data_IF_354623838920
#
_entry.id   IF_354623838920
#
_cell.length_a   1.000
_cell.length_b   1.000
_cell.length_c   1.000
_cell.angle_alpha   90.00
_cell.angle_beta   90.00
_cell.angle_gamma   90.00
#
_symmetry.space_group_name_H-M   'P 1'
#
loop_
_entity.id
_entity.type
_entity.pdbx_description
1 polymer ?
#
# COMPACT_ATOMS: atom_id res chain seq x y z
N UNK A 1 -6.63 -38.49 15.08
CA UNK A 1 -7.36 -37.97 15.15
C UNK A 1 -6.56 -36.95 15.45
N UNK A 2 -5.98 -35.61 14.93
CA UNK A 2 -4.87 -35.12 15.93
C UNK A 2 -5.72 -34.05 16.25
N UNK A 3 -6.11 -33.36 16.91
CA UNK A 3 -7.26 -31.79 17.63
C UNK A 3 -5.81 -31.16 17.82
N UNK A 4 -5.55 -30.16 16.99
CA UNK A 4 -4.93 -28.89 16.33
C UNK A 4 -6.00 -27.68 16.55
N UNK A 5 -6.55 -27.32 17.79
CA UNK A 5 -7.17 -26.32 17.89
C UNK A 5 -7.45 -25.72 19.15
N UNK A 6 -6.05 -25.19 18.93
CA UNK A 6 -6.08 -23.31 19.47
C UNK A 6 -6.69 -22.61 19.00
N UNK A 7 -7.83 -22.87 19.50
CA UNK A 7 -8.86 -21.77 19.56
C UNK A 7 -8.52 -20.28 19.92
N UNK A 8 -7.97 -19.60 19.66
CA UNK A 8 -7.23 -18.33 20.15
C UNK A 8 -7.60 -17.60 19.89
N UNK A 9 -8.57 -16.42 20.72
CA UNK A 9 -9.36 -15.76 20.10
C UNK A 9 -8.62 -14.16 19.66
N UNK A 10 -7.96 -13.89 18.47
CA UNK A 10 -7.42 -12.92 17.76
C UNK A 10 -8.22 -11.63 17.94
N UNK A 11 -7.65 -10.43 19.26
CA UNK A 11 -8.42 -9.51 19.08
C UNK A 11 -8.09 -8.73 17.79
N UNK A 12 -9.30 -8.19 17.09
CA UNK A 12 -9.14 -7.55 15.58
C UNK A 12 -9.61 -6.54 15.82
N UNK A 13 -9.22 -5.02 15.40
CA UNK A 13 -9.80 -3.75 14.92
C UNK A 13 -11.54 -4.41 14.43
N UNK A 14 -12.51 -3.82 14.53
CA UNK A 14 -13.90 -3.83 13.97
C UNK A 14 -13.75 -3.37 12.81
N UNK A 15 -12.79 -2.25 12.50
CA UNK A 15 -12.66 -1.86 10.91
C UNK A 15 -11.76 -2.78 9.95
N UNK A 16 -11.20 -3.97 10.43
CA UNK A 16 -10.58 -4.76 9.36
C UNK A 16 -12.16 -5.12 8.23
N UNK A 17 -13.00 -5.58 8.84
CA UNK A 17 -13.92 -5.83 7.12
C UNK A 17 -14.26 -4.84 6.42
N UNK A 18 -13.73 -3.55 6.45
CA UNK A 18 -14.10 -2.33 5.34
C UNK A 18 -13.90 -2.85 4.30
N UNK A 19 -14.39 -3.04 3.41
CA UNK A 19 -13.52 -3.17 2.06
C UNK A 19 -13.99 -2.15 0.72
N UNK A 20 -13.59 -2.00 0.04
CA UNK A 20 -14.37 -1.12 -1.32
C UNK A 20 -15.34 0.33 -1.05
N UNK A 21 -16.31 -0.32 -0.87
CA UNK A 21 -17.65 -0.13 -0.48
C UNK A 21 -17.87 0.86 0.88
N UNK A 22 -17.30 0.54 1.88
CA UNK A 22 -17.54 1.18 2.77
C UNK A 22 -16.70 2.68 2.85
N UNK A 23 -15.15 2.32 2.45
CA UNK A 23 -14.52 2.91 1.93
C UNK A 23 -14.66 3.94 0.88
N UNK A 24 -15.74 4.24 0.53
CA UNK A 24 -16.43 4.80 -0.59
C UNK A 24 -17.41 5.61 0.13
N UNK A 25 -17.83 5.35 1.49
CA UNK A 25 -19.30 5.95 2.23
C UNK A 25 -18.76 7.40 2.30
N UNK A 26 -20.03 8.51 2.45
CA UNK A 26 -19.92 9.76 2.91
C UNK A 26 -19.78 10.42 4.40
N UNK A 27 -19.95 8.74 5.72
CA UNK A 27 -19.86 9.01 6.96
C UNK A 27 -18.44 8.33 7.20
N UNK A 28 -17.44 7.83 6.47
CA UNK A 28 -16.15 7.49 6.69
C UNK A 28 -15.57 8.85 7.59
N UNK A 29 -15.05 8.45 8.83
CA UNK A 29 -14.50 8.79 9.95
C UNK A 29 -13.06 7.83 10.07
N UNK A 30 -11.81 8.27 9.56
CA UNK A 30 -10.69 8.32 9.22
C UNK A 30 -9.97 8.08 10.66
N UNK A 31 -10.15 9.25 11.95
CA UNK A 31 -9.90 10.05 12.87
C UNK A 31 -10.33 8.37 13.64
N UNK A 32 -11.66 7.58 13.75
CA UNK A 32 -11.91 6.89 14.73
C UNK A 32 -11.34 5.23 14.28
N UNK A 33 -11.36 5.28 12.49
CA UNK A 33 -10.65 3.86 12.51
C UNK A 33 -8.96 3.88 12.56
N UNK A 34 -8.41 4.76 12.59
CA UNK A 34 -6.50 4.80 12.85
C UNK A 34 -6.64 4.52 14.54
N UNK A 35 -7.55 5.20 15.09
CA UNK A 35 -7.46 4.84 16.77
C UNK A 35 -7.51 3.54 17.21
N UNK A 36 -8.83 2.53 16.53
CA UNK A 36 -8.97 2.03 17.21
C UNK A 36 -7.93 1.11 16.29
N UNK A 37 -7.44 0.93 15.40
CA UNK A 37 -6.12 0.05 14.66
C UNK A 37 -5.10 -0.13 15.85
N UNK A 38 -4.65 1.36 15.85
CA UNK A 38 -3.58 1.82 16.92
C UNK A 38 -3.76 0.85 18.31
N UNK A 39 -5.09 0.97 18.64
CA UNK A 39 -5.31 0.61 19.93
C UNK A 39 -4.71 -0.98 20.13
N UNK A 40 -5.48 -1.77 18.89
CA UNK A 40 -5.11 -3.42 18.80
C UNK A 40 -4.06 -3.53 18.16
N UNK A 41 -3.86 -3.21 16.85
CA UNK A 41 -2.85 -4.05 16.14
C UNK A 41 -1.73 -2.90 16.15
N UNK A 42 -0.79 -3.94 17.21
CA UNK A 42 0.58 -3.15 17.75
C UNK A 42 1.79 -3.45 17.28
N UNK A 43 1.93 -4.93 16.65
CA UNK A 43 2.48 -5.70 16.05
C UNK A 43 2.77 -6.05 14.18
N UNK A 44 3.88 -6.17 13.56
CA UNK A 44 4.15 -6.40 12.48
C UNK A 44 2.91 -7.31 11.76
N UNK A 45 2.83 -8.66 12.67
CA UNK A 45 2.21 -9.93 12.64
C UNK A 45 0.61 -9.48 12.51
N UNK A 46 0.21 -9.14 12.49
CA UNK A 46 -1.46 -8.44 12.49
C UNK A 46 -1.72 -7.37 11.64
N UNK A 47 -0.41 -7.01 10.63
CA UNK A 47 -1.21 -6.43 9.54
C UNK A 47 -1.33 -6.52 8.38
N UNK A 48 -1.45 -7.76 7.86
CA UNK A 48 -1.65 -7.87 6.72
C UNK A 48 -3.10 -7.37 5.84
N UNK A 49 -3.93 -7.80 7.04
CA UNK A 49 -5.30 -7.07 6.41
C UNK A 49 -5.22 -5.59 6.26
N UNK A 50 -4.88 -4.92 7.66
CA UNK A 50 -4.37 -3.48 7.21
C UNK A 50 -3.75 -2.91 6.05
N UNK A 51 -2.74 -3.87 5.33
CA UNK A 51 -1.95 -3.08 4.00
C UNK A 51 -2.67 -3.83 3.17
N UNK A 52 -3.98 -4.59 2.86
CA UNK A 52 -5.22 -4.72 2.14
C UNK A 52 -5.68 -3.78 2.03
N UNK A 53 -6.38 -3.43 3.29
CA UNK A 53 -7.22 -1.87 3.85
C UNK A 53 -6.88 -0.88 3.22
N UNK A 54 -5.33 -0.59 3.55
CA UNK A 54 -4.41 0.27 2.77
C UNK A 54 -4.36 0.59 1.39
N UNK A 55 -4.41 -0.70 0.59
CA UNK A 55 -4.39 -0.50 -0.94
C UNK A 55 -5.43 -0.79 -1.42
N UNK A 56 -6.78 -1.03 -1.10
CA UNK A 56 -7.76 -1.00 -1.08
C UNK A 56 -8.04 0.52 -1.28
N UNK A 57 -8.57 0.95 0.11
CA UNK A 57 -7.76 2.85 -0.33
C UNK A 57 -7.43 3.56 -1.55
N UNK A 58 -6.65 2.84 -1.91
CA UNK A 58 -5.16 3.74 -3.03
C UNK A 58 -6.39 3.45 -4.37
N UNK A 59 -6.72 2.22 -4.10
CA UNK A 59 -7.75 1.92 -5.75
C UNK A 59 -9.28 2.73 -5.57
N UNK A 60 -9.60 2.89 -4.48
CA UNK A 60 -10.53 3.48 -4.12
C UNK A 60 -10.59 5.06 -4.47
N UNK A 61 -9.17 5.70 -3.78
CA UNK A 61 -8.81 7.05 -4.47
C UNK A 61 -8.90 7.37 -5.61
N UNK A 62 -7.91 6.12 -6.54
CA UNK A 62 -7.48 6.14 -8.13
C UNK A 62 -9.20 5.92 -8.52
N UNK A 63 -10.24 5.50 -8.52
CA UNK A 63 -10.93 5.37 -9.30
C UNK A 63 -12.29 6.24 -9.45
N UNK A 64 -12.37 7.52 -7.85
CA UNK A 64 -13.30 8.51 -8.06
C UNK A 64 -12.64 10.06 -7.75
N UNK A 65 -13.52 10.77 -8.83
CA UNK A 65 -13.01 12.04 -8.57
C UNK A 65 -13.71 13.13 -7.78
N UNK A 66 -14.63 12.35 -6.69
CA UNK A 66 -14.49 13.35 -6.28
C UNK A 66 -13.91 13.03 -4.53
N UNK A 67 -12.58 13.13 -4.53
CA UNK A 67 -11.95 12.68 -3.35
C UNK A 67 -12.36 13.05 -2.09
N UNK A 68 -12.95 12.61 -1.41
CA UNK A 68 -12.95 13.27 0.08
C UNK A 68 -11.90 13.00 1.13
N UNK A 69 -11.85 14.39 1.94
CA UNK A 69 -10.90 14.49 2.67
C UNK A 69 -10.64 13.28 3.66
N UNK A 70 -11.26 12.69 4.04
CA UNK A 70 -11.00 11.38 5.44
C UNK A 70 -10.98 10.37 4.12
N UNK A 71 -10.90 10.39 2.98
CA UNK A 71 -10.42 8.95 2.02
C UNK A 71 -8.48 9.52 2.55
N UNK A 72 -8.20 10.38 2.12
CA UNK A 72 -7.05 10.98 2.05
C UNK A 72 -6.15 11.09 3.57
N UNK A 73 -7.13 11.30 4.20
CA UNK A 73 -6.50 10.99 5.95
C UNK A 73 -6.46 9.52 6.07
N UNK A 74 -7.39 8.61 6.25
CA UNK A 74 -6.81 7.48 6.36
C UNK A 74 -5.69 6.98 5.39
N UNK A 75 -5.88 7.37 4.15
CA UNK A 75 -4.66 6.78 3.53
C UNK A 75 -3.16 6.71 3.99
N UNK A 76 -3.28 8.50 4.51
CA UNK A 76 -1.95 9.05 5.09
C UNK A 76 -1.17 8.24 6.59
N UNK A 77 -2.55 8.47 7.31
CA UNK A 77 -2.07 8.19 8.65
C UNK A 77 -2.02 6.44 8.79
N UNK A 78 -2.73 5.91 7.48
CA UNK A 78 -2.39 4.10 7.71
C UNK A 78 -0.66 3.71 6.92
N UNK A 79 -0.58 4.39 6.35
CA UNK A 79 0.47 4.30 5.33
C UNK A 79 1.92 4.28 6.37
N UNK A 80 1.93 5.65 6.88
CA UNK A 80 2.91 6.14 8.17
C UNK A 80 2.64 5.26 9.13
N UNK A 81 1.71 4.78 10.08
CA UNK A 81 1.67 4.01 10.63
C UNK A 81 2.16 2.22 10.08
N UNK A 82 1.47 1.96 9.42
CA UNK A 82 2.21 0.53 8.96
C UNK A 82 3.46 0.60 8.61
N UNK A 83 3.80 1.61 7.70
CA UNK A 83 5.75 1.94 7.52
C UNK A 83 6.50 2.21 9.07
N UNK A 84 5.62 2.25 10.37
CA UNK A 84 6.68 2.27 11.40
C UNK A 84 6.52 1.12 12.10
N UNK A 85 5.78 0.43 11.99
CA UNK A 85 5.58 -1.06 11.97
C UNK A 85 6.20 -1.93 11.78
N UNK A 86 6.18 -1.86 10.33
CA UNK A 86 6.80 -2.80 9.33
C UNK A 86 8.18 -2.97 9.40
N UNK A 87 8.45 -1.23 8.61
CA UNK A 87 10.11 -0.85 8.35
C UNK A 87 10.57 -1.78 7.24
N UNK A 88 9.32 -2.57 6.18
CA UNK A 88 10.30 -3.52 5.58
C UNK A 88 10.04 -2.66 3.84
N UNK A 89 10.98 -3.04 2.77
CA UNK A 89 11.02 -2.25 1.77
C UNK A 89 9.59 -2.09 0.95
N UNK A 90 8.89 -3.01 0.78
CA UNK A 90 7.80 -2.93 0.00
C UNK A 90 6.79 -2.54 0.84
N UNK A 91 7.00 -1.97 2.53
CA UNK A 91 5.95 -0.73 2.85
C UNK A 91 6.45 0.67 2.82
N UNK A 92 7.91 0.83 2.65
CA UNK A 92 8.47 1.76 2.09
C UNK A 92 7.85 2.58 0.84
N UNK A 93 7.79 1.65 0.00
CA UNK A 93 6.95 1.74 -1.19
C UNK A 93 5.89 2.07 -1.44
N UNK A 94 4.63 1.47 -0.13
CA UNK A 94 3.42 2.05 -0.51
C UNK A 94 3.19 2.91 0.31
N UNK A 95 4.09 3.51 1.27
CA UNK A 95 4.11 5.02 1.60
C UNK A 95 4.32 5.89 0.55
N UNK A 96 5.45 5.62 -0.31
CA UNK A 96 5.52 6.47 -1.01
C UNK A 96 4.87 6.93 -2.33
N UNK A 97 4.23 5.77 -2.85
CA UNK A 97 3.09 5.66 -3.64
C UNK A 97 1.72 6.20 -3.36
N UNK A 98 1.57 6.72 -1.81
CA UNK A 98 0.74 7.60 -1.08
C UNK A 98 0.95 8.77 -1.18
N UNK A 99 1.94 9.11 -0.82
CA UNK A 99 2.80 10.43 -1.02
C UNK A 99 2.90 11.22 -2.17
N UNK A 100 2.76 10.13 -3.18
CA UNK A 100 2.76 10.79 -4.56
C UNK A 100 1.15 11.40 -4.93
N UNK A 101 0.68 10.43 -4.19
CA UNK A 101 -1.21 10.68 -4.61
C UNK A 101 -1.60 11.55 -4.12
N UNK A 102 -1.20 11.94 -3.12
CA UNK A 102 -1.62 13.20 -2.44
C UNK A 102 -0.73 14.06 -2.52
N UNK A 103 -0.27 14.67 -3.32
CA UNK A 103 0.68 15.53 -4.22
C UNK A 103 1.76 16.24 -3.44
N UNK A 104 2.28 15.21 -2.50
CA UNK A 104 3.34 15.35 -1.49
C UNK A 104 4.42 15.27 -2.88
N UNK A 105 5.97 16.02 -2.83
CA UNK A 105 6.93 16.58 -3.40
C UNK A 105 7.98 15.02 -2.63
N UNK A 106 8.13 14.10 -3.90
CA UNK A 106 9.11 12.60 -3.11
C UNK A 106 10.26 12.94 -3.72
N UNK A 107 10.88 13.85 -3.84
CA UNK A 107 12.19 14.31 -4.04
C UNK A 107 13.40 13.61 -3.40
N UNK A 108 13.04 14.22 -1.85
CA UNK A 108 14.12 13.72 -1.01
C UNK A 108 14.54 12.36 -0.57
N UNK A 109 13.32 11.50 -1.40
CA UNK A 109 13.68 10.14 -1.02
C UNK A 109 14.08 9.25 -1.84
N UNK A 110 14.49 10.15 -3.29
CA UNK A 110 15.24 9.30 -4.24
C UNK A 110 16.49 8.86 -4.29
N UNK A 111 17.26 9.33 -3.22
CA UNK A 111 18.19 8.54 -2.87
C UNK A 111 18.17 6.98 -2.09
N UNK A 112 17.29 7.18 -1.35
CA UNK A 112 17.01 5.51 -0.65
C UNK A 112 16.14 4.54 -2.16
N UNK A 113 15.27 5.13 -2.68
CA UNK A 113 14.73 4.39 -3.89
C UNK A 113 15.98 3.87 -4.36
N UNK A 114 16.70 4.82 -4.84
CA UNK A 114 18.12 4.51 -5.96
C UNK A 114 18.88 3.32 -4.88
N UNK A 115 18.87 3.46 -4.11
CA UNK A 115 19.73 2.13 -3.34
C UNK A 115 19.29 1.07 -3.03
N UNK A 116 17.23 1.16 -3.08
CA UNK A 116 16.68 -0.06 -3.04
C UNK A 116 16.70 -0.48 -4.25
N UNK A 117 16.94 0.20 -5.72
CA UNK A 117 17.49 -0.79 -6.17
C UNK A 117 17.81 -1.29 -6.56
N UNK A 118 19.59 -0.77 -6.24
CA UNK A 118 20.79 -1.46 -6.06
C UNK A 118 20.83 -3.25 -5.13
N UNK A 119 20.31 -2.75 -4.10
CA UNK A 119 19.90 -3.91 -3.50
C UNK A 119 18.95 -4.96 -4.27
N UNK A 120 17.20 -4.46 -4.46
CA UNK A 120 16.84 -5.39 -4.69
C UNK A 120 16.69 -5.61 -6.16
N UNK A 121 18.12 -5.87 -7.44
CA UNK A 121 18.12 -5.89 -8.63
C UNK A 121 17.18 -6.62 -9.28
N UNK A 122 17.37 -7.91 -9.10
CA UNK A 122 17.15 -9.49 -8.90
C UNK A 122 15.32 -9.26 -8.40
N UNK A 123 14.57 -8.90 -7.54
CA UNK A 123 13.54 -8.66 -7.24
C UNK A 123 12.67 -7.56 -8.09
N UNK A 124 12.36 -8.23 -9.56
CA UNK A 124 11.94 -7.70 -11.06
C UNK A 124 9.94 -6.26 -10.14
N UNK A 125 9.63 -7.33 -9.56
CA UNK A 125 8.05 -6.19 -9.03
C UNK A 125 8.59 -5.22 -8.21
N UNK A 126 9.52 -5.15 -7.05
CA UNK A 126 10.37 -3.86 -6.43
C UNK A 126 11.30 -2.84 -7.45
N UNK A 127 12.27 -3.50 -8.10
CA UNK A 127 12.74 -2.98 -9.06
C UNK A 127 11.82 -2.06 -9.68
N UNK A 128 10.59 -2.49 -10.29
CA UNK A 128 10.11 -1.65 -11.24
C UNK A 128 8.77 -0.63 -10.32
N UNK A 129 8.73 -0.96 -9.27
CA UNK A 129 8.25 -0.08 -8.72
C UNK A 129 8.97 0.90 -7.86
N UNK A 130 10.35 1.06 -7.84
CA UNK A 130 11.33 2.47 -7.71
C UNK A 130 11.24 3.02 -8.60
N UNK A 131 10.81 2.05 -9.99
CA UNK A 131 11.06 3.39 -11.28
C UNK A 131 9.37 3.64 -11.51
N UNK A 132 8.95 3.78 -10.92
CA UNK A 132 7.59 4.39 -11.50
C UNK A 132 7.61 5.24 -10.01
N UNK A 133 7.96 4.87 -9.01
CA UNK A 133 8.33 6.35 -8.37
C UNK A 133 8.89 7.26 -8.38
N UNK A 134 10.51 7.02 -9.12
CA UNK A 134 11.32 7.51 -9.84
C UNK A 134 11.09 8.71 -10.72
N UNK A 135 9.71 8.17 -11.71
CA UNK A 135 9.18 8.87 -12.98
C UNK A 135 9.48 8.36 -13.59
N UNK A 136 10.53 7.12 -14.37
CA UNK A 136 11.19 6.53 -14.83
C UNK A 136 10.42 5.64 -15.41
N UNK A 137 9.09 5.50 -16.13
CA UNK A 137 8.00 5.02 -16.79
C UNK A 137 8.44 4.21 -18.08
N UNK A 138 9.36 4.49 -18.61
CA UNK A 138 9.74 3.61 -19.81
C UNK A 138 10.59 2.44 -19.18
N UNK A 139 11.95 2.70 -18.26
CA UNK A 139 12.51 1.73 -17.38
C UNK A 139 11.67 0.99 -17.09
N UNK A 140 10.13 1.26 -16.13
CA UNK A 140 9.46 0.52 -15.44
C UNK A 140 8.94 -0.33 -16.20
N UNK A 141 8.28 -0.01 -17.77
CA UNK A 141 7.58 -0.80 -18.44
C UNK A 141 8.65 -1.81 -19.46
N UNK A 142 9.37 -1.59 -19.65
CA UNK A 142 10.78 -2.29 -19.85
C UNK A 142 10.35 -3.47 -19.07
N UNK A 143 10.83 -3.47 -17.39
CA UNK A 143 10.98 -4.83 -16.47
C UNK A 143 9.90 -5.82 -17.06
N UNK A 144 8.78 -5.27 -16.54
CA UNK A 144 7.22 -5.28 -16.66
C UNK A 144 7.06 -6.58 -18.08
N UNK A 145 7.49 -6.25 -19.07
CA UNK A 145 7.91 -6.99 -20.66
C UNK A 145 8.83 -8.09 -20.30
N UNK A 146 9.81 -8.22 -19.03
CA UNK A 146 10.78 -9.29 -19.47
C UNK A 146 9.97 -10.08 -18.11
N UNK A 147 9.58 -9.43 -17.40
CA UNK A 147 8.92 -10.28 -16.43
C UNK A 147 7.73 -11.96 -17.25
N UNK A 148 7.97 -12.65 -15.86
CA UNK A 148 7.36 -13.79 -16.83
C UNK A 148 5.91 -13.33 -16.74
N UNK A 149 4.68 -14.27 -17.27
CA UNK A 149 2.89 -13.67 -17.66
C UNK A 149 2.57 -13.32 -16.55
N UNK A 150 2.80 -14.52 -15.29
CA UNK A 150 2.75 -14.64 -14.11
C UNK A 150 2.32 -13.39 -13.22
N UNK A 151 3.88 -13.22 -13.11
CA UNK A 151 4.39 -12.38 -12.04
C UNK A 151 4.08 -10.93 -13.01
N UNK A 152 3.91 -10.51 -14.46
CA UNK A 152 3.40 -9.26 -14.60
C UNK A 152 1.62 -9.37 -14.45
N UNK A 153 1.01 -9.98 -14.56
CA UNK A 153 -0.21 -10.03 -14.01
C UNK A 153 -0.82 -10.12 -12.82
N UNK A 154 0.23 -10.66 -11.87
CA UNK A 154 0.11 -9.71 -10.12
C UNK A 154 0.89 -9.04 -10.00
N UNK A 155 1.37 -8.27 -10.81
CA UNK A 155 2.15 -7.10 -10.05
C UNK A 155 1.13 -5.37 -10.91
N UNK A 156 0.37 -6.08 -12.27
CA UNK A 156 -0.32 -5.20 -12.37
C UNK A 156 -1.82 -5.18 -12.03
N UNK A 157 -1.91 -6.04 -11.03
CA UNK A 157 -3.24 -5.65 -9.83
C UNK A 157 -2.67 -4.82 -8.74
N UNK A 158 -1.67 -4.63 -8.18
CA UNK A 158 -1.49 -3.26 -7.56
C UNK A 158 -1.03 -1.83 -7.65
N UNK A 159 -1.63 -1.27 -6.97
CA UNK A 159 -2.25 0.26 -7.51
C UNK A 159 -1.29 1.41 -7.94
N UNK A 160 0.06 0.88 -7.38
CA UNK A 160 1.58 1.75 -7.58
C UNK A 160 1.52 1.23 -9.69
N UNK A 161 0.60 0.25 -10.05
CA UNK A 161 0.52 -0.02 -11.70
C UNK A 161 0.26 1.03 -12.13
N UNK A 162 -0.99 1.97 -11.70
CA UNK A 162 -1.66 2.96 -11.87
C UNK A 162 -1.64 4.24 -11.97
N UNK A 163 -0.08 4.47 -11.61
CA UNK A 163 0.49 5.79 -11.51
C UNK A 163 1.44 5.74 -12.85
N UNK A 164 1.31 4.62 -13.54
CA UNK A 164 1.94 4.78 -15.07
C UNK A 164 0.82 5.35 -15.88
N UNK A 165 -0.41 4.54 -15.47
CA UNK A 165 -1.87 4.70 -16.20
C UNK A 165 -2.40 6.23 -16.28
N UNK A 166 -2.12 7.28 -15.41
CA UNK A 166 -2.48 8.16 -15.22
C UNK A 166 -1.42 9.40 -15.74
N UNK A 167 -0.27 8.86 -16.72
CA UNK A 167 0.50 9.97 -17.67
C UNK A 167 0.08 9.16 -18.96
#
# INVERSE_FOLDING_TARGET
MENDKTGEKIEVSRFIVMGKEELKADNLNATSVINDIKKIHKSKEDCEFLIKMMLDSILVFDSNKGVKSELKKLMKDLSEYLYEKIRETYMYINLLQVKVRLGENISDYFEELKKIKEEEKENSQILTACYILLGNYKEAKKIIKRMNKEDALKFKQFPIYNLIKLK
#
